data_IF_210861060654
#
_entry.id   IF_210861060654
#
_cell.length_a   1.000
_cell.length_b   1.000
_cell.length_c   1.000
_cell.angle_alpha   90.00
_cell.angle_beta   90.00
_cell.angle_gamma   90.00
#
_symmetry.space_group_name_H-M   'P 1'
#
loop_
_entity.id
_entity.type
_entity.pdbx_description
1 polymer ?
#
# COMPACT_ATOMS: atom_id res chain seq x y z
N UNK A 1 -1.03 -29.23 11.05
CA UNK A 1 -1.49 -27.88 9.81
C UNK A 1 -0.72 -26.75 10.05
N UNK A 2 0.02 -26.11 8.75
CA UNK A 2 0.27 -25.19 8.39
C UNK A 2 -0.59 -24.15 8.89
N UNK A 3 0.02 -23.31 9.80
CA UNK A 3 -0.47 -21.87 9.93
C UNK A 3 -0.56 -21.55 8.90
N UNK A 4 -1.75 -20.86 8.50
CA UNK A 4 -1.91 -19.58 7.61
C UNK A 4 -2.47 -18.25 8.40
N UNK A 5 -1.15 -17.62 7.91
CA UNK A 5 -1.43 -16.17 8.43
C UNK A 5 -2.55 -15.69 8.36
N UNK A 6 -3.34 -14.64 8.83
CA UNK A 6 -4.70 -14.05 8.80
C UNK A 6 -4.35 -13.20 6.95
N UNK A 7 -5.47 -13.23 6.33
CA UNK A 7 -5.45 -12.33 5.29
C UNK A 7 -5.28 -10.72 5.92
N UNK A 8 -4.23 -9.77 5.37
CA UNK A 8 -4.83 -7.74 5.84
C UNK A 8 -5.42 -7.30 4.66
N UNK A 9 -6.49 -6.92 5.01
CA UNK A 9 -7.08 -5.58 3.83
C UNK A 9 -6.82 -4.51 4.20
N UNK A 10 -5.96 -3.61 3.75
CA UNK A 10 -5.96 -2.71 4.79
C UNK A 10 -7.06 -0.56 3.42
N UNK A 11 -7.49 -0.29 4.54
CA UNK A 11 -8.49 0.72 3.79
C UNK A 11 -7.91 2.04 4.70
N UNK A 12 -8.68 3.15 3.88
CA UNK A 12 -8.53 4.63 4.43
C UNK A 12 -9.84 4.98 5.24
N UNK A 13 -9.42 5.72 5.63
CA UNK A 13 -10.07 6.18 7.04
C UNK A 13 -11.59 6.85 6.20
N UNK A 14 -11.59 7.07 5.61
CA UNK A 14 -13.61 7.40 4.97
C UNK A 14 -14.59 6.98 5.53
N UNK A 15 -15.66 8.00 6.21
CA UNK A 15 -16.65 7.69 6.62
C UNK A 15 -17.27 6.13 6.26
N UNK A 16 -17.42 5.99 5.28
CA UNK A 16 -18.02 5.03 4.25
C UNK A 16 -17.72 3.48 5.10
N UNK A 17 -15.70 3.53 4.77
CA UNK A 17 -15.38 2.72 5.28
C UNK A 17 -15.21 1.75 6.96
N UNK A 18 -15.73 3.12 7.76
CA UNK A 18 -16.60 2.66 9.14
C UNK A 18 -17.32 1.92 9.37
N UNK A 19 -17.67 1.55 8.33
CA UNK A 19 -18.86 0.12 8.35
C UNK A 19 -18.15 -0.98 8.08
N UNK A 20 -17.20 -1.16 8.05
CA UNK A 20 -16.07 -2.88 8.48
C UNK A 20 -16.09 -2.99 9.50
N UNK A 21 -16.17 -2.01 10.47
CA UNK A 21 -16.06 -2.55 11.92
C UNK A 21 -17.40 -3.20 12.60
N UNK A 22 -17.91 -3.16 12.05
CA UNK A 22 -19.89 -3.36 11.99
C UNK A 22 -19.96 -5.33 12.04
N UNK A 23 -20.22 -5.94 13.08
CA UNK A 23 -20.48 -6.82 13.36
C UNK A 23 -20.31 -8.00 12.24
N UNK A 24 -21.62 -8.05 11.16
CA UNK A 24 -21.74 -8.54 9.94
C UNK A 24 -20.55 -8.48 9.03
N UNK A 25 -19.49 -7.66 8.84
CA UNK A 25 -18.82 -7.72 7.91
C UNK A 25 -17.79 -8.19 8.65
N UNK A 26 -17.39 -7.97 9.90
CA UNK A 26 -16.08 -9.14 11.10
C UNK A 26 -17.13 -10.62 10.65
N UNK A 27 -17.80 -10.91 10.78
CA UNK A 27 -18.37 -12.26 10.78
C UNK A 27 -18.19 -12.93 9.05
N UNK A 28 -18.52 -12.19 8.09
CA UNK A 28 -18.53 -12.17 6.86
C UNK A 28 -17.07 -12.44 6.71
N UNK A 29 -16.16 -12.19 7.22
CA UNK A 29 -14.22 -12.03 6.71
C UNK A 29 -13.82 -13.12 8.18
N UNK A 30 -14.85 -14.13 8.68
CA UNK A 30 -14.74 -15.50 8.84
C UNK A 30 -15.41 -16.74 8.27
N UNK A 31 -16.45 -16.32 7.71
CA UNK A 31 -17.43 -17.40 7.03
C UNK A 31 -16.14 -17.86 5.92
N UNK A 32 -16.95 -19.30 6.12
CA UNK A 32 -15.91 -20.20 5.12
C UNK A 32 -14.52 -20.93 5.70
N UNK A 33 -14.25 -20.43 6.65
CA UNK A 33 -12.85 -20.52 7.29
C UNK A 33 -11.80 -19.71 6.97
N UNK A 34 -11.74 -18.77 6.79
CA UNK A 34 -11.23 -17.00 5.83
C UNK A 34 -10.84 -16.35 7.90
N UNK A 35 -9.63 -16.21 7.71
CA UNK A 35 -9.46 -14.78 8.56
C UNK A 35 -8.81 -13.72 7.97
N UNK A 36 -10.06 -12.61 7.89
CA UNK A 36 -9.52 -11.56 6.87
C UNK A 36 -9.72 -10.74 8.20
N UNK A 37 -8.63 -9.85 8.33
CA UNK A 37 -8.60 -8.70 9.56
C UNK A 37 -8.34 -7.86 8.45
N UNK A 38 -9.31 -6.42 9.07
CA UNK A 38 -9.65 -5.02 7.79
C UNK A 38 -8.76 -4.47 8.88
N UNK A 39 -7.39 -3.28 8.30
CA UNK A 39 -6.86 -2.83 8.78
C UNK A 39 -6.85 -0.79 8.29
N UNK A 40 -6.80 -0.25 9.15
CA UNK A 40 -6.62 0.97 8.49
C UNK A 40 -5.46 1.32 8.50
N UNK A 41 -4.63 2.42 7.75
CA UNK A 41 -3.80 3.35 7.54
C UNK A 41 -4.03 4.48 8.36
N UNK A 42 -3.25 5.26 8.96
CA UNK A 42 -2.80 6.50 9.36
C UNK A 42 -3.72 7.39 8.78
N UNK A 43 -4.87 8.34 9.96
CA UNK A 43 -5.29 9.50 9.25
C UNK A 43 -4.22 10.36 8.66
N UNK A 44 -4.84 10.93 7.58
CA UNK A 44 -4.23 11.65 6.33
C UNK A 44 -2.79 11.50 5.59
N UNK A 45 -2.54 9.98 6.17
CA UNK A 45 -1.44 9.02 5.21
C UNK A 45 -1.32 8.96 3.70
N UNK A 46 -2.33 8.98 3.04
CA UNK A 46 -1.85 8.67 1.30
C UNK A 46 -0.97 8.16 1.30
N UNK A 47 0.19 7.94 1.75
CA UNK A 47 1.43 7.50 1.34
C UNK A 47 1.42 6.36 2.12
N UNK A 48 0.96 6.05 2.91
CA UNK A 48 0.68 4.55 3.74
C UNK A 48 -0.56 3.34 3.32
N UNK A 49 -0.49 4.21 1.85
CA UNK A 49 -1.80 3.14 1.39
C UNK A 49 -1.40 2.76 0.24
N UNK A 50 -1.00 1.66 -0.37
CA UNK A 50 -0.59 1.07 -1.49
C UNK A 50 -1.90 1.33 -2.87
N UNK A 51 -2.61 1.64 -3.10
CA UNK A 51 -3.57 2.11 -4.24
C UNK A 51 -3.25 3.40 -4.00
N UNK A 52 -3.37 4.55 -3.43
CA UNK A 52 -2.69 6.00 -2.97
C UNK A 52 -1.47 5.85 -4.32
N UNK A 53 -0.88 5.47 -3.46
CA UNK A 53 1.40 5.71 -3.71
C UNK A 53 1.40 5.27 -4.91
N UNK A 54 0.25 3.88 -5.68
CA UNK A 54 1.36 4.08 -6.81
C UNK A 54 0.57 2.95 -7.73
N UNK A 55 -0.87 2.39 -7.16
CA UNK A 55 -1.69 1.91 -8.17
C UNK A 55 -2.73 2.81 -8.86
N UNK A 56 -3.00 3.60 -8.29
CA UNK A 56 -3.93 4.45 -8.93
C UNK A 56 -3.17 5.43 -9.67
N UNK A 57 -2.42 6.08 -9.47
CA UNK A 57 -0.69 6.09 -9.89
C UNK A 57 -0.62 5.43 -11.69
N UNK A 58 -0.73 4.71 -11.11
CA UNK A 58 -0.30 3.99 -12.39
C UNK A 58 -1.12 3.57 -13.25
N UNK A 59 -2.84 3.46 -12.59
CA UNK A 59 -3.18 3.08 -14.11
C UNK A 59 -3.37 4.15 -14.30
N UNK A 60 -4.12 5.96 -14.27
CA UNK A 60 -4.11 7.09 -14.74
C UNK A 60 -3.05 7.37 -15.23
N UNK A 61 -1.76 7.26 -15.44
CA UNK A 61 -0.71 7.51 -16.16
C UNK A 61 -0.78 6.51 -18.11
N UNK A 62 -1.33 5.80 -17.65
CA UNK A 62 -2.18 4.72 -18.77
C UNK A 62 -3.44 5.35 -19.19
N UNK A 63 -4.03 5.87 -18.79
CA UNK A 63 -5.61 6.26 -18.93
C UNK A 63 -5.57 8.39 -19.81
N UNK A 64 -4.78 8.44 -19.10
CA UNK A 64 -4.42 9.93 -19.65
C UNK A 64 -3.51 10.08 -21.37
N UNK A 65 -2.86 8.72 -21.26
CA UNK A 65 -2.59 9.17 -22.71
C UNK A 65 -3.52 8.47 -23.72
N UNK A 66 -4.73 8.11 -23.30
CA UNK A 66 -5.56 7.64 -23.72
C UNK A 66 -7.22 8.90 -24.07
N UNK A 67 -7.45 9.68 -24.63
CA UNK A 67 -8.84 10.58 -24.70
C UNK A 67 -9.73 9.81 -24.64
N UNK A 68 -10.16 10.23 -23.79
CA UNK A 68 -12.27 9.63 -23.55
C UNK A 68 -12.65 10.97 -23.13
N UNK A 69 -14.26 10.84 -24.20
CA UNK A 69 -15.02 11.81 -24.07
C UNK A 69 -16.46 11.16 -23.42
N UNK A 70 -16.72 9.83 -22.79
CA UNK A 70 -17.95 8.74 -22.48
C UNK A 70 -17.34 8.15 -21.44
N UNK A 71 -17.62 8.06 -20.86
CA UNK A 71 -18.17 6.90 -18.94
C UNK A 71 -17.91 5.53 -19.37
N UNK A 72 -18.23 5.02 -20.74
CA UNK A 72 -18.12 3.64 -21.14
C UNK A 72 -16.70 3.27 -21.67
N UNK A 73 -16.37 4.17 -22.37
CA UNK A 73 -15.08 4.62 -22.76
C UNK A 73 -13.91 4.46 -21.69
N UNK A 74 -13.69 5.41 -20.74
CA UNK A 74 -13.10 5.98 -19.65
C UNK A 74 -13.13 4.41 -18.76
N UNK A 75 -14.00 3.78 -18.59
CA UNK A 75 -14.28 2.18 -17.59
C UNK A 75 -13.61 1.66 -18.67
N UNK A 76 -13.19 0.89 -19.74
CA UNK A 76 -12.93 -0.19 -20.77
C UNK A 76 -11.08 0.15 -20.61
N UNK A 77 -10.53 1.54 -20.93
CA UNK A 77 -9.26 2.00 -20.48
C UNK A 77 -9.20 1.60 -19.36
N UNK A 78 -9.61 2.40 -18.35
CA UNK A 78 -9.07 1.49 -16.66
C UNK A 78 -8.70 0.42 -16.76
N UNK A 79 -9.78 -0.67 -17.09
CA UNK A 79 -10.17 -1.79 -17.06
C UNK A 79 -8.76 -2.64 -18.16
N UNK A 80 -8.32 -2.03 -19.15
CA UNK A 80 -7.31 -2.36 -19.83
C UNK A 80 -6.01 -2.02 -19.01
N UNK A 81 -6.05 -1.06 -18.89
CA UNK A 81 -4.97 -0.16 -17.66
C UNK A 81 -4.31 -1.37 -16.89
N UNK A 82 -5.58 -1.60 -15.71
CA UNK A 82 -5.12 -2.48 -14.87
C UNK A 82 -4.59 -4.24 -14.93
N UNK A 83 -5.16 -4.05 -16.42
CA UNK A 83 -5.21 -6.08 -17.07
C UNK A 83 -3.76 -5.69 -17.47
N UNK A 84 -3.67 -4.63 -17.63
CA UNK A 84 -1.40 -4.35 -18.31
C UNK A 84 -0.56 -4.53 -17.38
N UNK A 85 -1.09 -4.20 -16.06
CA UNK A 85 -0.05 -3.83 -14.89
C UNK A 85 -0.09 -4.55 -14.14
N UNK A 86 0.66 -6.06 -14.58
CA UNK A 86 0.29 -7.41 -13.98
C UNK A 86 0.84 -7.75 -12.69
N UNK A 87 1.92 -7.29 -12.18
CA UNK A 87 3.03 -7.70 -10.72
C UNK A 87 3.78 -7.19 -10.73
N UNK A 88 4.65 -6.76 -11.85
CA UNK A 88 5.80 -6.02 -10.82
C UNK A 88 5.90 -4.70 -11.12
N UNK A 89 4.41 -3.50 -11.14
CA UNK A 89 4.02 -2.77 -10.82
C UNK A 89 3.68 -2.75 -9.41
N UNK A 90 3.19 -3.67 -9.02
CA UNK A 90 2.15 -4.22 -7.27
C UNK A 90 3.18 -4.67 -6.24
N UNK A 91 4.77 -5.12 -6.88
CA UNK A 91 5.96 -5.48 -6.30
C UNK A 91 6.86 -4.26 -6.03
N UNK A 92 6.87 -3.56 -7.04
CA UNK A 92 7.60 -1.90 -7.04
C UNK A 92 6.78 -0.94 -5.96
N UNK A 93 5.04 -1.52 -5.91
CA UNK A 93 4.60 -0.43 -5.13
C UNK A 93 5.04 -0.69 -3.47
N UNK A 94 4.79 -2.09 -2.87
CA UNK A 94 5.12 -2.82 -2.29
C UNK A 94 6.34 -2.71 -1.20
N UNK A 95 7.36 -1.89 -2.20
CA UNK A 95 8.88 -2.32 -2.03
C UNK A 95 8.96 -0.54 -1.88
N UNK A 96 8.55 0.26 -2.38
CA UNK A 96 8.57 1.40 -1.99
C UNK A 96 7.48 2.27 -0.88
N UNK A 97 6.65 1.13 -0.98
CA UNK A 97 5.93 1.36 0.73
C UNK A 97 6.58 1.38 1.95
N UNK A 98 7.63 0.11 1.79
CA UNK A 98 8.47 -0.22 2.75
C UNK A 98 9.68 0.69 2.87
N UNK A 99 10.07 1.55 2.01
CA UNK A 99 10.99 2.78 1.78
C UNK A 99 10.39 3.97 2.28
N UNK A 100 8.66 4.20 1.96
CA UNK A 100 8.70 5.06 2.52
C UNK A 100 7.92 5.29 4.26
N UNK A 101 7.80 3.85 4.73
CA UNK A 101 7.71 3.31 6.06
C UNK A 101 9.09 3.78 6.76
N UNK A 102 10.10 3.76 6.33
CA UNK A 102 11.69 3.63 7.00
C UNK A 102 11.78 5.57 6.61
N UNK A 103 11.31 5.92 5.69
CA UNK A 103 11.21 8.06 5.84
C UNK A 103 10.45 8.25 6.54
N UNK A 104 9.69 7.93 7.29
CA UNK A 104 7.99 8.39 8.14
C UNK A 104 8.74 8.05 9.13
N UNK A 105 9.58 7.32 9.63
CA UNK A 105 10.39 6.23 10.51
C UNK A 105 11.47 7.79 10.80
N UNK A 106 12.68 7.89 9.77
CA UNK A 106 13.12 8.79 9.87
C UNK A 106 12.63 10.15 10.06
N UNK A 107 11.51 11.31 9.77
CA UNK A 107 10.89 12.13 9.76
C UNK A 107 10.04 12.06 11.21
N UNK A 108 10.48 11.48 11.96
CA UNK A 108 9.43 11.65 13.31
C UNK A 108 8.24 11.47 12.89
N UNK A 109 7.46 10.96 12.09
CA UNK A 109 6.09 11.03 11.75
C UNK A 109 5.75 11.67 10.77
N UNK A 110 6.77 12.54 10.12
CA UNK A 110 6.23 13.81 8.89
C UNK A 110 6.14 12.92 7.25
N UNK A 111 5.39 13.69 6.38
CA UNK A 111 5.61 13.22 4.52
C UNK A 111 5.66 14.06 4.25
N UNK A 112 6.84 14.91 4.37
CA UNK A 112 7.81 16.11 3.60
C UNK A 112 8.65 15.30 3.76
N UNK A 113 9.31 14.34 2.57
CA UNK A 113 9.89 13.79 2.16
C UNK A 113 9.75 13.31 0.34
N UNK A 114 10.70 13.46 -0.05
CA UNK A 114 10.83 12.72 -1.40
C UNK A 114 10.85 11.32 -1.61
N UNK A 115 9.79 11.39 -2.51
CA UNK A 115 9.24 9.78 -2.67
C UNK A 115 10.87 8.66 -3.05
N UNK A 116 11.01 7.68 -2.06
CA UNK A 116 11.94 6.68 -2.32
C UNK A 116 12.68 6.59 -3.66
N UNK A 117 13.33 6.26 -4.60
CA UNK A 117 13.81 5.63 -5.69
C UNK A 117 14.37 3.77 -5.22
N UNK A 118 13.33 2.91 -5.71
CA UNK A 118 13.45 1.31 -5.08
C UNK A 118 13.80 0.30 -6.38
N UNK A 119 13.66 1.05 -7.82
CA UNK A 119 13.74 0.13 -9.07
C UNK A 119 15.14 -0.28 -9.24
N UNK A 120 16.11 0.78 -9.32
CA UNK A 120 17.64 0.38 -9.53
C UNK A 120 18.64 0.11 -8.51
N UNK A 121 17.88 -0.03 -7.18
CA UNK A 121 18.75 -0.37 -5.90
C UNK A 121 18.52 -1.88 -5.49
N UNK A 122 17.08 -2.18 -5.59
CA UNK A 122 16.42 -3.51 -5.35
C UNK A 122 16.27 -4.26 -5.77
N UNK A 123 15.87 -3.99 -7.32
CA UNK A 123 15.62 -4.93 -8.22
C UNK A 123 16.74 -5.35 -9.55
N UNK A 124 17.43 -6.40 -9.26
CA UNK A 124 18.18 -7.16 -9.81
C UNK A 124 17.91 -7.39 -10.74
N UNK A 125 18.41 -7.93 -12.23
CA UNK A 125 18.33 -9.02 -12.92
C UNK A 125 16.79 -9.83 -12.93
N UNK A 126 15.89 -8.89 -12.74
CA UNK A 126 14.47 -9.35 -12.69
C UNK A 126 14.08 -9.62 -11.74
N UNK A 127 14.83 -10.27 -10.13
CA UNK A 127 14.78 -10.06 -9.18
C UNK A 127 14.00 -9.11 -8.40
N UNK A 128 12.65 -9.59 -7.66
CA UNK A 128 12.17 -8.49 -6.74
C UNK A 128 12.40 -9.17 -5.23
N UNK A 129 12.64 -8.76 -4.19
CA UNK A 129 12.52 -9.18 -2.96
C UNK A 129 10.97 -8.72 -2.80
N UNK A 130 10.90 -10.10 -1.63
CA UNK A 130 9.32 -9.12 -1.40
C UNK A 130 9.73 -8.04 0.11
N UNK A 131 10.88 -8.04 0.52
CA UNK A 131 11.22 -7.19 1.73
C UNK A 131 12.51 -6.96 1.60
N UNK A 132 12.82 -5.54 2.33
CA UNK A 132 13.47 -4.58 2.47
C UNK A 132 13.92 -4.38 3.54
N UNK A 133 15.32 -4.78 3.94
CA UNK A 133 15.75 -4.43 5.59
C UNK A 133 15.65 -3.04 5.67
N UNK A 134 15.07 -2.39 7.00
CA UNK A 134 15.11 -1.01 7.34
C UNK A 134 16.60 -0.88 7.80
N UNK A 135 17.16 0.48 7.76
CA UNK A 135 18.71 0.87 8.06
C UNK A 135 18.47 0.60 9.87
N UNK A 136 18.74 0.42 10.01
CA UNK A 136 19.27 -0.30 11.68
C UNK A 136 19.39 1.21 12.77
N UNK A 137 19.84 2.35 12.13
CA UNK A 137 19.94 3.15 13.24
C UNK A 137 18.68 4.24 12.81
N UNK A 138 17.65 4.39 11.51
CA UNK A 138 16.89 4.64 11.60
C UNK A 138 15.57 4.03 12.32
N UNK A 139 15.45 2.58 12.07
CA UNK A 139 14.82 2.05 13.30
C UNK A 139 15.02 2.03 14.73
N UNK A 140 16.29 2.07 15.25
CA UNK A 140 16.77 2.59 16.65
C UNK A 140 16.46 3.30 17.30
N UNK A 141 16.71 4.48 16.16
CA UNK A 141 15.75 5.85 16.34
C UNK A 141 14.87 6.08 16.67
N UNK A 142 13.72 6.07 15.95
CA UNK A 142 12.11 5.51 15.92
C UNK A 142 12.00 5.13 17.08
N UNK A 143 12.39 3.99 17.61
CA UNK A 143 11.91 2.86 18.37
C UNK A 143 12.27 3.76 20.05
N UNK A 144 13.36 4.78 19.84
CA UNK A 144 13.77 5.64 20.99
C UNK A 144 12.93 6.27 21.22
N UNK A 145 12.48 7.01 20.13
CA UNK A 145 11.39 8.46 20.09
C UNK A 145 10.42 8.16 20.43
N UNK A 146 9.86 6.50 20.13
CA UNK A 146 8.79 6.18 20.68
C UNK A 146 8.51 6.04 22.12
N UNK A 147 9.52 5.31 22.70
CA UNK A 147 9.40 5.11 23.72
C UNK A 147 9.79 6.53 25.22
N UNK A 148 9.95 7.40 24.60
CA UNK A 148 9.87 9.19 25.23
C UNK A 148 8.55 9.35 24.94
N UNK A 149 7.97 9.26 23.99
CA UNK A 149 6.29 9.53 23.81
C UNK A 149 5.46 9.02 24.62
N UNK A 150 5.92 7.81 25.55
CA UNK A 150 4.73 6.96 26.68
C UNK A 150 5.13 7.22 27.88
#
# INVERSE_FOLDING_TARGET
MARVDPLRVQHDNANPHGAVTRATVKQAAKEGGWDIRMEFQPPKSPDMNILDLGIFNAIQSVQYRQPTYKIDALIEIVMAAFNMGPSRTLDKCFLTLQKVMECIIRHAGDNDFRLPRVSKLYIKNGFIPSSIVCNAAVYANGKTALMQMQ
#
